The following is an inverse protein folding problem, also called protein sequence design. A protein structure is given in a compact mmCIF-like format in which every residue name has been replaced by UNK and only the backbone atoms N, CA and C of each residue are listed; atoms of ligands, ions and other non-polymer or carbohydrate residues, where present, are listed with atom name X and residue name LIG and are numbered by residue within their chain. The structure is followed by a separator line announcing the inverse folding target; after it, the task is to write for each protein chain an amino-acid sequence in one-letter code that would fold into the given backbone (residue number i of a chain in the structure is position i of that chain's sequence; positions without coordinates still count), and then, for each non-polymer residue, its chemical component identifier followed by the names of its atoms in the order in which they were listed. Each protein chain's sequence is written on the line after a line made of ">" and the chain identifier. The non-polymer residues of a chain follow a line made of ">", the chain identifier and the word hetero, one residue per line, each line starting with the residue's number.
data_IF_069706549489
#
_entry.id   IF_069706549489
#
_cell.length_a   1.000
_cell.length_b   1.000
_cell.length_c   1.000
_cell.angle_alpha   90.00
_cell.angle_beta   90.00
_cell.angle_gamma   90.00
#
_symmetry.space_group_name_H-M   'P 1'
#
loop_
_entity.id
_entity.type
_entity.pdbx_description
1 polymer ?
#
# COMPACT_ATOMS: atom_id res chain seq x y z
N UNK A 1 -10.47 -5.66 41.45
CA UNK A 1 -10.17 -4.49 40.21
C UNK A 1 -10.05 -5.08 38.64
N UNK A 2 -10.86 -4.37 38.01
CA UNK A 2 -10.47 -4.94 36.60
C UNK A 2 -8.65 -5.11 35.98
N UNK A 3 -8.31 -5.70 35.19
CA UNK A 3 -6.43 -6.07 35.11
C UNK A 3 -6.36 -4.26 33.79
N UNK A 4 -5.53 -4.01 34.54
CA UNK A 4 -4.62 -2.62 33.83
C UNK A 4 -3.66 -3.18 32.97
N UNK A 5 -2.93 -1.84 32.04
CA UNK A 5 -1.81 -2.73 31.46
C UNK A 5 -0.52 -3.08 32.65
N UNK A 6 -0.63 -1.81 33.56
CA UNK A 6 0.88 -2.19 34.55
C UNK A 6 0.57 -3.30 35.46
N UNK A 7 -0.22 -3.81 35.86
CA UNK A 7 -0.61 -4.71 36.27
C UNK A 7 -0.46 -6.24 35.86
N UNK A 8 0.05 -6.43 34.52
CA UNK A 8 0.26 -7.84 33.61
C UNK A 8 1.79 -7.99 33.54
N UNK A 9 1.89 -9.62 34.07
CA UNK A 9 3.17 -10.20 33.58
C UNK A 9 4.13 -9.72 32.93
N UNK A 10 5.56 -9.41 33.09
CA UNK A 10 6.84 -8.89 31.93
C UNK A 10 6.67 -9.30 30.67
N UNK A 11 6.35 -10.91 30.92
CA UNK A 11 6.48 -11.28 30.12
C UNK A 11 5.03 -11.29 28.66
N UNK A 12 3.70 -10.72 28.84
CA UNK A 12 2.70 -10.54 28.56
C UNK A 12 2.84 -8.94 27.61
N UNK A 13 3.35 -8.36 28.58
CA UNK A 13 4.27 -6.95 28.35
C UNK A 13 5.24 -6.98 27.49
N UNK A 14 6.14 -7.94 27.45
CA UNK A 14 7.42 -7.93 26.31
C UNK A 14 6.74 -8.19 24.86
N UNK A 15 5.40 -8.95 24.88
CA UNK A 15 4.63 -9.64 23.68
C UNK A 15 3.73 -8.64 23.20
N UNK A 16 3.18 -7.58 23.96
CA UNK A 16 2.70 -6.28 23.41
C UNK A 16 3.63 -5.71 22.62
N UNK A 17 4.46 -5.44 23.60
CA UNK A 17 6.01 -4.71 22.81
C UNK A 17 6.61 -5.13 21.73
N UNK A 18 6.21 -5.89 21.44
CA UNK A 18 6.96 -7.24 20.17
C UNK A 18 6.12 -6.33 19.08
N UNK A 19 4.76 -6.11 19.14
CA UNK A 19 3.87 -5.60 18.18
C UNK A 19 3.97 -4.42 17.36
N UNK A 20 5.37 -3.50 18.68
CA UNK A 20 5.91 -2.31 17.76
C UNK A 20 6.48 -2.35 16.91
N UNK A 21 7.08 -3.45 16.07
CA UNK A 21 7.68 -4.11 15.36
C UNK A 21 6.58 -3.74 13.92
N UNK A 22 7.34 -4.00 12.61
CA UNK A 22 8.70 -3.24 12.27
C UNK A 22 8.84 -1.18 13.08
N UNK A 23 9.79 -1.23 13.97
CA UNK A 23 10.23 -0.24 14.54
C UNK A 23 10.34 1.21 13.53
N UNK A 24 9.17 2.07 13.00
CA UNK A 24 9.03 3.35 12.98
C UNK A 24 9.54 4.51 13.75
N UNK A 25 11.42 4.67 13.47
CA UNK A 25 11.83 5.67 14.27
C UNK A 25 11.01 6.95 13.40
N UNK A 26 10.05 7.53 12.56
CA UNK A 26 9.69 8.85 12.23
C UNK A 26 8.65 9.12 12.86
N UNK A 27 8.07 7.59 14.00
CA UNK A 27 7.46 8.18 14.87
C UNK A 27 8.13 9.00 16.28
N UNK A 28 9.56 9.10 16.28
CA UNK A 28 10.19 9.95 17.14
C UNK A 28 9.52 11.24 17.32
N UNK A 29 9.64 12.40 18.61
CA UNK A 29 9.42 11.58 19.83
C UNK A 29 8.00 10.83 20.03
N UNK A 30 6.84 10.71 19.36
CA UNK A 30 5.91 9.92 20.15
C UNK A 30 6.09 8.37 19.50
N UNK A 31 7.03 7.78 19.69
CA UNK A 31 7.53 6.30 19.37
C UNK A 31 6.73 5.91 20.58
N UNK A 32 5.78 4.30 20.10
CA UNK A 32 5.28 3.65 21.34
C UNK A 32 5.83 3.34 22.65
N UNK A 33 7.34 2.79 22.07
CA UNK A 33 8.12 2.53 23.43
C UNK A 33 8.56 3.92 24.34
N UNK A 34 8.31 5.39 23.59
CA UNK A 34 8.11 6.44 24.45
C UNK A 34 7.17 6.76 25.10
N UNK A 35 6.51 6.77 24.49
CA UNK A 35 4.68 6.85 25.46
C UNK A 35 4.39 6.01 26.29
N UNK A 36 4.72 4.90 26.10
CA UNK A 36 4.59 3.62 27.05
C UNK A 36 5.37 3.92 28.28
N UNK A 37 6.77 4.62 28.12
CA UNK A 37 7.61 4.27 28.99
C UNK A 37 7.69 5.49 29.96
N UNK A 38 6.84 7.02 29.14
CA UNK A 38 6.21 7.87 30.10
C UNK A 38 4.66 7.76 30.84
N UNK A 39 4.12 6.63 30.85
CA UNK A 39 2.98 6.31 31.86
C UNK A 39 2.96 5.78 33.20
N UNK A 40 3.75 5.36 33.07
CA UNK A 40 4.19 4.93 35.08
C UNK A 40 5.83 4.36 34.93
N UNK A 41 6.41 4.52 36.40
CA UNK A 41 7.88 3.95 36.45
C UNK A 41 7.77 2.38 36.23
N UNK A 42 6.83 1.56 36.13
CA UNK A 42 6.62 -0.13 35.77
C UNK A 42 7.06 -0.24 35.10
N UNK A 43 5.97 0.49 33.64
CA UNK A 43 6.16 0.36 31.68
C UNK A 43 7.35 0.94 31.93
N UNK A 44 8.07 2.12 32.58
CA UNK A 44 8.99 2.36 32.04
C UNK A 44 10.31 1.60 31.91
N UNK A 45 10.32 0.78 33.38
CA UNK A 45 11.56 -0.31 33.62
C UNK A 45 11.17 -1.53 32.88
N UNK A 46 9.99 -1.29 32.37
CA UNK A 46 9.88 -2.88 31.28
C UNK A 46 10.15 -2.77 29.81
N UNK A 47 10.45 -1.33 29.56
CA UNK A 47 10.81 -0.37 28.24
C UNK A 47 11.97 -0.44 28.15
N UNK A 48 12.62 0.01 29.13
CA UNK A 48 13.89 -0.08 29.46
C UNK A 48 14.74 -1.70 28.97
N UNK A 49 14.36 -2.62 29.65
CA UNK A 49 14.68 -3.63 29.81
C UNK A 49 14.46 -4.63 28.38
N UNK A 50 12.92 -4.61 27.64
CA UNK A 50 12.65 -4.68 26.57
C UNK A 50 13.54 -4.35 25.30
N UNK A 51 14.14 -2.71 25.53
CA UNK A 51 15.28 -2.27 24.40
C UNK A 51 16.59 -2.39 25.11
N UNK A 52 16.74 -2.99 26.06
CA UNK A 52 17.82 -3.56 26.12
C UNK A 52 18.25 -5.23 25.54
N UNK A 53 17.31 -5.87 25.19
CA UNK A 53 16.53 -7.37 24.91
C UNK A 53 17.46 -6.65 23.34
N UNK A 54 16.68 -5.64 22.44
CA UNK A 54 16.40 -5.50 21.07
C UNK A 54 17.89 -4.97 21.27
N UNK A 55 18.69 -4.14 21.50
CA UNK A 55 19.80 -3.77 21.45
C UNK A 55 21.28 -5.17 21.56
N UNK A 56 21.17 -6.17 22.24
CA UNK A 56 21.37 -7.12 22.59
C UNK A 56 21.46 -8.10 21.30
N UNK A 57 20.25 -8.50 21.14
CA UNK A 57 19.91 -9.46 19.84
C UNK A 57 19.93 -8.63 18.54
N UNK A 58 20.20 -7.49 18.10
CA UNK A 58 19.79 -6.83 16.73
C UNK A 58 21.80 -5.90 16.64
N UNK A 59 22.16 -5.64 17.77
CA UNK A 59 23.20 -4.72 17.51
C UNK A 59 24.45 -5.34 18.20
N UNK A 60 24.19 -6.18 18.87
CA UNK A 60 25.23 -6.76 19.44
C UNK A 60 25.81 -6.03 20.73
N UNK A 61 24.99 -4.86 21.40
CA UNK A 61 25.59 -3.78 22.17
C UNK A 61 24.77 -4.49 23.62
N UNK A 62 25.89 -5.29 24.66
CA UNK A 62 25.46 -5.39 25.81
C UNK A 62 25.48 -4.04 26.62
N UNK A 63 24.23 -3.21 27.18
CA UNK A 63 24.10 -1.87 27.64
C UNK A 63 24.87 -2.35 29.39
N UNK A 64 25.39 -1.57 30.21
CA UNK A 64 26.03 -1.06 31.21
C UNK A 64 25.32 -1.89 31.93
N UNK A 65 25.76 -2.76 32.78
CA UNK A 65 24.60 -3.28 34.09
C UNK A 65 24.19 -2.29 34.80
N UNK A 66 25.31 -1.16 35.47
CA UNK A 66 25.25 0.00 36.50
C UNK A 66 25.18 1.27 35.34
N UNK A 67 23.99 1.97 35.45
CA UNK A 67 23.74 2.98 35.02
C UNK A 67 24.84 4.39 35.93
N UNK A 68 25.70 4.27 35.79
CA UNK A 68 26.88 5.00 36.51
C UNK A 68 26.32 6.65 36.24
N UNK A 69 25.31 7.38 35.51
CA UNK A 69 24.75 8.62 35.27
C UNK A 69 23.30 7.73 34.34
N UNK A 70 22.86 8.53 34.54
CA UNK A 70 21.06 9.06 33.65
C UNK A 70 21.48 9.11 32.10
N UNK A 71 22.91 8.79 31.59
CA UNK A 71 23.62 9.34 30.60
C UNK A 71 22.86 7.91 29.16
N UNK A 72 22.70 6.69 29.84
CA UNK A 72 22.62 5.40 28.53
C UNK A 72 20.93 4.70 29.13
N UNK A 73 20.18 5.31 27.89
CA UNK A 73 18.78 5.48 27.72
C UNK A 73 18.76 4.42 26.79
N UNK A 74 17.74 2.80 27.06
CA UNK A 74 17.98 2.06 26.24
C UNK A 74 17.02 2.57 25.11
N UNK A 75 15.59 2.71 25.62
CA UNK A 75 15.23 3.17 24.50
C UNK A 75 15.47 3.98 23.36
N UNK A 76 16.00 5.13 23.77
CA UNK A 76 16.59 6.53 22.74
C UNK A 76 17.66 5.66 22.36
N UNK A 77 18.93 4.91 22.27
CA UNK A 77 20.05 4.59 21.53
C UNK A 77 19.20 3.52 20.50
N UNK A 78 18.35 2.55 21.08
CA UNK A 78 17.31 1.71 19.89
C UNK A 78 16.87 2.47 18.94
N UNK A 79 16.13 3.22 19.24
CA UNK A 79 15.07 4.36 18.03
C UNK A 79 16.38 4.99 17.21
N UNK A 80 17.49 5.28 18.03
CA UNK A 80 18.59 6.24 17.16
C UNK A 80 19.03 5.21 16.08
N UNK A 81 19.31 4.07 16.89
CA UNK A 81 19.61 3.15 15.88
C UNK A 81 18.88 2.09 14.32
N UNK A 82 17.81 2.17 14.75
CA UNK A 82 16.39 2.08 13.70
C UNK A 82 16.41 3.57 13.16
N UNK A 83 16.74 4.79 13.14
CA UNK A 83 16.78 5.40 12.32
C UNK A 83 17.83 5.93 11.49
N UNK A 84 18.80 5.14 11.86
CA UNK A 84 20.52 5.47 11.31
C UNK A 84 20.80 4.34 10.44
N UNK A 85 20.44 2.73 11.13
CA UNK A 85 21.07 1.35 10.50
C UNK A 85 19.61 0.82 9.60
N UNK A 86 20.19 0.15 9.14
CA UNK A 86 18.92 -1.16 7.92
C UNK A 86 19.02 -2.10 8.95
N UNK A 87 17.72 -2.00 9.37
CA UNK A 87 17.40 -3.41 10.21
C UNK A 87 17.84 -5.03 9.73
N UNK A 88 17.63 -4.98 8.73
CA UNK A 88 18.12 -6.50 7.83
C UNK A 88 19.63 -6.56 7.85
N UNK A 89 20.53 -5.75 7.52
CA UNK A 89 21.83 -6.07 7.69
C UNK A 89 22.71 -5.36 8.32
N UNK A 90 22.34 -4.41 9.35
CA UNK A 90 23.49 -3.41 10.52
C UNK A 90 24.08 -2.88 9.78
N UNK A 91 23.85 -2.38 8.27
CA UNK A 91 24.94 -1.61 7.78
C UNK A 91 24.24 -0.11 7.88
N UNK A 92 24.99 0.63 8.33
CA UNK A 92 24.49 2.62 8.06
C UNK A 92 23.30 2.92 6.88
N UNK A 93 22.28 3.00 6.80
CA UNK A 93 21.37 3.87 5.98
C UNK A 93 20.32 4.70 6.83
N UNK A 94 19.49 5.75 5.98
CA UNK A 94 18.42 6.51 6.97
C UNK A 94 17.50 6.01 5.63
N UNK A 95 17.57 5.38 4.48
CA UNK A 95 16.48 5.22 3.61
C UNK A 95 15.78 4.23 4.58
N UNK A 96 14.41 4.42 3.63
CA UNK A 96 13.29 3.57 4.15
C UNK A 96 13.01 2.22 3.25
N UNK A 97 12.66 1.05 3.49
CA UNK A 97 12.17 0.14 2.77
C UNK A 97 11.27 0.93 1.41
N UNK A 98 10.53 0.34 0.15
CA UNK A 98 10.16 1.25 -0.81
C UNK A 98 8.71 0.79 -0.51
N UNK A 99 8.30 -0.50 -0.16
CA UNK A 99 7.04 -0.64 0.35
C UNK A 99 6.70 -1.06 1.76
N UNK A 100 7.76 -0.34 2.59
CA UNK A 100 7.53 -0.53 4.38
C UNK A 100 8.12 0.60 4.68
N UNK A 101 7.61 1.82 4.81
CA UNK A 101 8.16 3.46 5.30
C UNK A 101 8.39 3.24 6.34
N UNK A 102 8.12 2.32 7.19
CA UNK A 102 8.71 1.86 8.44
C UNK A 102 10.17 1.54 8.99
N UNK A 103 10.19 0.45 7.92
CA UNK A 103 11.67 -0.19 8.02
C UNK A 103 12.81 0.70 7.50
N UNK A 104 13.32 1.15 8.24
CA UNK A 104 15.05 1.32 7.71
C UNK A 104 15.75 0.68 6.76
N UNK A 105 15.80 1.15 5.48
CA UNK A 105 16.39 -0.42 5.22
C UNK A 105 17.36 0.04 4.14
N UNK A 106 18.78 -0.46 3.60
CA UNK A 106 19.30 -0.09 2.75
C UNK A 106 19.48 -0.45 1.16
N UNK A 107 19.86 0.20 0.39
CA UNK A 107 19.26 0.14 -1.21
C UNK A 107 19.49 -1.82 -1.65
N UNK A 108 20.35 -2.74 -1.25
CA UNK A 108 20.74 -3.58 -1.08
C UNK A 108 19.75 -4.90 -0.93
N UNK A 109 19.68 -4.96 0.40
CA UNK A 109 18.16 -5.43 1.24
C UNK A 109 17.32 -4.71 0.40
N UNK A 110 16.71 -4.05 0.53
CA UNK A 110 15.60 -3.25 -0.25
C UNK A 110 15.32 -4.02 -1.64
N UNK A 111 15.97 -4.26 -2.91
CA UNK A 111 16.22 -4.95 -3.79
C UNK A 111 16.15 -6.37 -3.47
N UNK A 112 16.86 -7.19 -2.22
CA UNK A 112 16.78 -8.63 -2.07
C UNK A 112 15.93 -9.21 -1.37
N UNK A 113 15.14 -8.45 -0.51
CA UNK A 113 13.83 -8.85 0.65
C UNK A 113 12.41 -8.37 0.37
N UNK A 114 12.58 -7.43 -0.56
CA UNK A 114 11.55 -6.91 -1.29
C UNK A 114 10.87 -6.78 -2.47
N UNK A 115 10.85 -7.92 -3.50
CA UNK A 115 10.65 -8.07 -4.28
C UNK A 115 9.49 -7.03 -5.20
N UNK A 116 9.65 -6.59 -6.03
CA UNK A 116 8.95 -5.22 -6.88
C UNK A 116 9.08 -5.07 -8.14
N UNK A 117 8.11 -4.70 -8.88
CA UNK A 117 7.84 -4.37 -10.04
C UNK A 117 7.12 -2.99 -10.75
N UNK A 118 7.23 -2.70 -11.25
CA UNK A 118 6.85 -1.56 -12.04
C UNK A 118 5.11 -1.37 -12.07
N UNK A 119 4.82 -0.41 -12.58
CA UNK A 119 2.85 -0.94 -12.76
C UNK A 119 3.07 -0.96 -14.63
N UNK A 120 3.77 -0.54 -14.79
CA UNK A 120 3.97 -0.94 -16.70
C UNK A 120 4.20 -2.14 -16.65
N UNK A 121 5.20 -2.69 -16.25
CA UNK A 121 5.75 -4.18 -16.26
C UNK A 121 4.64 -5.27 -15.89
N UNK A 122 3.53 -4.60 -14.83
CA UNK A 122 2.64 -5.40 -14.60
C UNK A 122 1.54 -5.46 -15.29
N UNK A 123 1.34 -4.24 -16.30
CA UNK A 123 0.49 -4.42 -17.24
C UNK A 123 0.98 -4.99 -18.50
N UNK A 124 2.23 -5.07 -18.51
CA UNK A 124 3.00 -5.97 -20.10
C UNK A 124 3.20 -7.11 -20.04
N UNK A 125 3.22 -7.47 -19.48
CA UNK A 125 3.90 -8.83 -18.44
C UNK A 125 3.26 -9.62 -18.31
N UNK A 126 2.29 -9.26 -17.16
CA UNK A 126 1.19 -9.88 -16.63
C UNK A 126 -0.13 -9.48 -16.81
N UNK A 127 -0.21 -8.50 -17.94
CA UNK A 127 -1.85 -7.98 -18.54
C UNK A 127 -2.71 -7.73 -17.25
N UNK A 128 -2.42 -7.27 -16.92
CA UNK A 128 -3.28 -6.84 -15.41
C UNK A 128 -3.72 -5.35 -15.78
N UNK A 129 -4.99 -4.78 -15.82
CA UNK A 129 -5.10 -3.43 -15.91
C UNK A 129 -4.60 -2.36 -14.62
N UNK A 130 -4.76 -1.33 -14.77
CA UNK A 130 -5.15 -0.09 -13.65
C UNK A 130 -6.42 -0.47 -12.58
N UNK A 131 -6.96 -0.93 -13.24
CA UNK A 131 -8.22 -1.22 -12.35
C UNK A 131 -8.38 -2.57 -11.75
N UNK A 132 -7.44 -3.60 -12.75
CA UNK A 132 -7.03 -4.67 -11.64
C UNK A 132 -5.85 -4.97 -10.25
N UNK A 133 -4.90 -3.93 -10.48
CA UNK A 133 -4.22 -3.29 -10.05
C UNK A 133 -4.76 -2.21 -8.74
N UNK A 134 -4.94 -1.27 -9.12
CA UNK A 134 -5.46 -0.20 -8.05
C UNK A 134 -6.96 -0.71 -7.49
N UNK A 135 -6.90 -1.76 -6.39
CA UNK A 135 -8.30 -1.31 -5.82
C UNK A 135 -8.28 -1.66 -4.15
N UNK A 136 -9.36 -1.30 -3.52
CA UNK A 136 -11.05 -1.18 -4.19
C UNK A 136 -11.36 -0.43 -5.20
N UNK A 137 -12.12 -0.78 -6.17
CA UNK A 137 -12.24 0.13 -7.59
C UNK A 137 -13.90 -0.56 -7.72
N UNK A 138 -14.63 0.21 -9.13
CA UNK A 138 -15.81 0.12 -9.35
C UNK A 138 -15.84 -1.79 -10.14
N UNK A 139 -14.90 -2.09 -10.52
CA UNK A 139 -14.62 -3.36 -11.09
C UNK A 139 -15.00 -4.39 -10.05
N UNK A 140 -13.81 -3.97 -8.96
CA UNK A 140 -13.08 -5.11 -8.06
C UNK A 140 -13.60 -4.31 -6.81
N UNK A 141 -14.99 -4.23 -6.45
CA UNK A 141 -15.52 -3.46 -5.10
C UNK A 141 -14.70 -4.49 -3.78
N UNK A 142 -14.58 -5.45 -3.52
CA UNK A 142 -13.72 -6.56 -2.52
C UNK A 142 -12.62 -6.77 -2.38
N UNK A 143 -12.17 -6.76 -3.21
CA UNK A 143 -10.25 -7.02 -3.83
C UNK A 143 -9.74 -6.06 -2.69
N UNK A 144 -8.87 -6.58 -2.00
CA UNK A 144 -8.29 -5.93 -1.14
C UNK A 144 -7.17 -4.91 -1.86
N UNK A 145 -6.13 -3.60 -1.23
CA UNK A 145 -5.39 -2.52 -1.64
C UNK A 145 -3.83 -3.83 -1.84
N UNK A 146 -3.39 -3.49 -3.14
CA UNK A 146 -1.91 -4.24 -3.64
C UNK A 146 -0.75 -3.41 -2.69
N UNK A 147 0.07 -3.84 -1.81
CA UNK A 147 0.91 -3.25 -1.26
C UNK A 147 2.08 -2.79 -2.14
N UNK A 148 2.18 -0.97 -2.09
CA UNK A 148 2.96 -0.46 -3.04
C UNK A 148 3.69 0.69 -2.31
N UNK A 149 5.20 1.49 -3.39
CA UNK A 149 5.55 2.43 -2.64
C UNK A 149 5.83 3.13 -3.40
N UNK A 150 6.13 4.45 -3.55
CA UNK A 150 6.56 4.99 -4.36
C UNK A 150 8.28 5.54 -3.82
N UNK A 151 9.07 6.26 -4.98
CA UNK A 151 10.43 6.57 -4.49
C UNK A 151 10.79 7.58 -5.96
N UNK A 152 11.39 8.80 -5.96
CA UNK A 152 11.58 9.74 -6.95
C UNK A 152 12.81 8.95 -7.25
N UNK A 153 12.45 9.29 -8.82
CA UNK A 153 13.55 9.16 -9.69
C UNK A 153 13.37 10.16 -11.04
N UNK A 154 14.90 10.38 -11.01
CA UNK A 154 15.16 11.55 -12.06
C UNK A 154 13.84 12.69 -11.92
N UNK A 155 13.78 13.33 -10.78
CA UNK A 155 12.81 14.01 -10.30
C UNK A 155 11.10 13.82 -10.26
N UNK A 156 11.22 12.86 -11.00
CA UNK A 156 9.60 12.05 -10.96
C UNK A 156 9.12 11.54 -9.73
N UNK A 157 8.17 10.63 -9.26
CA UNK A 157 7.52 9.70 -8.49
C UNK A 157 7.31 8.32 -9.67
N UNK A 158 8.36 7.16 -8.92
CA UNK A 158 7.99 5.83 -9.77
C UNK A 158 7.37 5.14 -8.45
N UNK A 159 6.21 4.40 -9.26
CA UNK A 159 5.44 3.87 -8.56
C UNK A 159 5.85 2.10 -8.30
N UNK A 160 6.02 1.80 -7.35
CA UNK A 160 6.26 0.10 -7.13
C UNK A 160 5.36 -0.89 -6.25
N UNK A 161 4.74 -1.96 -7.22
CA UNK A 161 4.16 -2.59 -6.60
C UNK A 161 4.70 -4.15 -5.90
N UNK A 162 4.30 -4.16 -5.24
CA UNK A 162 4.60 -5.57 -4.04
C UNK A 162 4.97 -7.21 -5.54
N UNK A 163 5.69 -7.32 -5.69
CA UNK A 163 5.62 -8.88 -6.83
C UNK A 163 5.02 -10.20 -6.58
N UNK A 164 4.68 -10.43 -5.59
CA UNK A 164 4.37 -11.58 -4.77
C UNK A 164 2.70 -11.11 -4.75
N UNK A 165 2.47 -9.70 -4.02
CA UNK A 165 0.70 -9.36 -4.33
C UNK A 165 0.35 -9.66 -5.85
N UNK A 166 0.96 -8.92 -6.99
CA UNK A 166 0.84 -8.41 -8.40
C UNK A 166 0.31 -10.14 -8.87
N UNK A 167 1.39 -11.01 -8.63
CA UNK A 167 1.13 -12.86 -9.36
C UNK A 167 0.16 -13.15 -8.37
N UNK A 168 -0.41 -12.51 -6.98
CA UNK A 168 -1.02 -13.90 -6.79
C UNK A 168 -2.59 -12.61 -7.17
N UNK A 169 -2.91 -11.44 -7.49
CA UNK A 169 -3.56 -10.93 -8.05
C UNK A 169 -3.41 -11.26 -9.40
N UNK A 170 -2.55 -12.04 -10.16
CA UNK A 170 -2.91 -12.33 -11.52
C UNK A 170 -3.47 -13.82 -11.43
N UNK A 171 -2.69 -14.72 -10.37
CA UNK A 171 -3.13 -15.97 -10.39
C UNK A 171 -4.84 -16.09 -10.31
N UNK A 172 -5.57 -15.45 -9.41
CA UNK A 172 -7.04 -14.92 -8.80
C UNK A 172 -7.77 -14.70 -10.18
N UNK A 173 -7.26 -13.70 -10.81
CA UNK A 173 -7.98 -12.69 -11.87
C UNK A 173 -8.04 -14.07 -12.72
N UNK A 174 -7.09 -14.51 -13.35
CA UNK A 174 -6.75 -15.69 -14.69
C UNK A 174 -7.63 -16.53 -14.19
N UNK A 175 -7.12 -17.21 -12.94
CA UNK A 175 -8.97 -18.24 -12.40
C UNK A 175 -9.88 -17.47 -12.62
N UNK A 176 -10.00 -16.62 -12.59
CA UNK A 176 -12.00 -16.36 -12.94
C UNK A 176 -11.95 -16.15 -14.34
N UNK A 177 -11.00 -15.42 -15.12
CA UNK A 177 -11.67 -15.43 -16.26
C UNK A 177 -11.16 -16.84 -17.28
N UNK A 178 -11.07 -17.92 -16.41
CA UNK A 178 -10.33 -19.26 -17.31
C UNK A 178 -9.93 -19.62 -18.57
N UNK A 179 -10.78 -20.17 -19.37
CA UNK A 179 -9.60 -20.37 -20.87
C UNK A 179 -9.28 -19.08 -21.35
N UNK A 180 -10.23 -18.48 -21.17
CA UNK A 180 -9.42 -16.63 -21.78
C UNK A 180 -8.56 -15.93 -21.46
N UNK A 181 -8.24 -16.37 -20.04
CA UNK A 181 -6.74 -16.16 -19.65
C UNK A 181 -5.18 -16.71 -20.54
N UNK A 182 -5.66 -17.93 -20.81
CA UNK A 182 -5.00 -18.47 -21.96
C UNK A 182 -4.24 -16.99 -23.08
N UNK A 183 -4.83 -16.55 -23.61
CA UNK A 183 -5.21 -16.20 -25.03
C UNK A 183 -4.55 -14.28 -24.45
N UNK A 184 -3.31 -14.25 -25.07
CA UNK A 184 -3.03 -12.91 -24.76
C UNK A 184 -3.65 -11.74 -25.63
N UNK A 185 -4.12 -12.05 -26.55
CA UNK A 185 -4.44 -11.17 -27.48
C UNK A 185 -6.09 -11.01 -26.57
N UNK A 186 -6.35 -11.47 -26.11
CA UNK A 186 -7.64 -11.20 -25.33
C UNK A 186 -7.51 -10.33 -24.03
N UNK A 187 -6.07 -10.55 -23.00
CA UNK A 187 -6.05 -9.65 -22.16
C UNK A 187 -5.66 -8.73 -22.32
N UNK A 188 -4.89 -8.09 -23.94
CA UNK A 188 -4.68 -6.73 -24.15
C UNK A 188 -5.26 -5.97 -25.11
N UNK A 189 -6.79 -6.82 -25.47
CA UNK A 189 -8.36 -6.47 -25.70
C UNK A 189 -8.85 -6.34 -23.69
N UNK A 190 -8.69 -6.76 -23.09
CA UNK A 190 -9.09 -6.39 -21.88
C UNK A 190 -8.93 -5.36 -21.58
N UNK A 191 -7.24 -5.00 -21.46
CA UNK A 191 -6.46 -3.73 -20.73
C UNK A 191 -6.82 -2.93 -21.18
N UNK A 192 -7.39 -3.53 -22.81
CA UNK A 192 -7.35 -1.21 -23.17
C UNK A 192 -8.44 -1.17 -22.93
N UNK A 193 -9.95 -2.53 -22.82
CA UNK A 193 -11.40 -1.83 -22.35
C UNK A 193 -11.50 -1.35 -21.25
N UNK A 194 -10.69 -1.60 -20.76
CA UNK A 194 -10.33 -1.44 -18.99
C UNK A 194 -10.03 0.15 -18.93
N UNK A 195 -8.87 0.61 -19.71
CA UNK A 195 -8.25 2.15 -19.84
C UNK A 195 -9.74 2.89 -20.64
N UNK A 196 -10.54 2.51 -21.40
CA UNK A 196 -11.75 2.93 -21.78
C UNK A 196 -12.76 3.38 -20.88
N UNK A 197 -12.94 1.81 -20.37
CA UNK A 197 -13.82 2.13 -18.39
C UNK A 197 -13.70 3.32 -17.95
N UNK A 198 -12.29 3.29 -17.78
CA UNK A 198 -11.90 4.57 -16.74
C UNK A 198 -12.22 5.87 -17.18
N UNK A 199 -11.92 6.01 -18.85
CA UNK A 199 -12.54 7.40 -19.15
C UNK A 199 -14.15 7.61 -19.50
N UNK A 200 -14.57 6.77 -19.30
CA UNK A 200 -16.01 6.99 -19.00
C UNK A 200 -16.68 7.18 -17.46
N UNK A 201 -15.85 6.76 -16.46
CA UNK A 201 -16.06 6.76 -15.10
C UNK A 201 -15.53 8.25 -15.16
N UNK A 202 -14.92 8.94 -15.83
CA UNK A 202 -14.27 10.24 -15.71
C UNK A 202 -13.18 9.97 -14.03
N UNK A 203 -12.57 8.78 -14.31
CA UNK A 203 -11.99 8.91 -13.02
C UNK A 203 -10.02 8.47 -13.42
N UNK A 204 -9.12 8.95 -12.32
CA UNK A 204 -7.91 8.63 -12.46
C UNK A 204 -7.59 7.78 -11.40
N UNK A 205 -6.32 6.70 -11.24
CA UNK A 205 -5.75 6.95 -9.82
C UNK A 205 -4.83 8.10 -9.63
N UNK A 206 -4.53 8.37 -8.24
CA UNK A 206 -3.40 9.21 -7.61
C UNK A 206 -3.25 8.35 -6.85
N UNK A 207 -1.53 8.07 -6.79
CA UNK A 207 -0.89 7.59 -5.78
C UNK A 207 -0.20 8.69 -4.24
N UNK A 208 -0.79 8.94 -3.22
CA UNK A 208 -0.28 9.99 -2.12
C UNK A 208 -0.14 9.21 -0.76
N UNK A 209 1.66 9.34 -0.51
CA UNK A 209 2.11 9.05 0.98
C UNK A 209 1.68 7.40 0.95
N UNK A 210 1.88 6.67 -0.21
CA UNK A 210 1.38 5.00 -0.73
C UNK A 210 0.23 4.78 0.09
N UNK A 211 -0.71 5.46 -0.35
CA UNK A 211 -2.14 4.73 -0.81
C UNK A 211 -2.36 5.32 -2.31
N UNK A 212 -3.47 4.88 -2.53
CA UNK A 212 -3.74 5.38 -3.95
C UNK A 212 -5.31 5.14 -3.70
N UNK A 213 -5.99 6.30 -4.13
CA UNK A 213 -7.07 7.23 -4.55
C UNK A 213 -7.33 7.55 -6.00
N UNK A 214 -9.17 6.86 -6.16
CA UNK A 214 -9.76 7.56 -7.48
C UNK A 214 -10.07 8.46 -7.18
N UNK A 215 -9.76 9.60 -8.06
CA UNK A 215 -9.91 10.74 -8.14
C UNK A 215 -10.65 11.55 -9.60
N UNK A 216 -11.72 12.34 -9.49
CA UNK A 216 -12.14 12.92 -10.94
C UNK A 216 -11.18 13.10 -11.87
N UNK A 217 -10.96 13.44 -12.97
CA UNK A 217 -10.37 13.76 -14.33
C UNK A 217 -10.78 14.94 -14.38
N UNK A 218 -9.98 16.09 -14.00
CA UNK A 218 -10.39 17.60 -13.79
C UNK A 218 -9.94 17.87 -15.51
N UNK A 219 -9.58 17.14 -16.90
CA UNK A 219 -9.31 17.56 -17.75
C UNK A 219 -10.52 17.17 -18.82
N UNK A 220 -11.54 15.89 -18.96
CA UNK A 220 -12.24 15.75 -19.60
C UNK A 220 -12.65 17.27 -20.04
N UNK A 221 -12.80 17.70 -21.14
CA UNK A 221 -13.24 18.69 -22.26
C UNK A 221 -14.73 18.84 -21.33
N UNK A 222 -15.45 19.80 -20.81
CA UNK A 222 -16.44 20.03 -20.38
C UNK A 222 -16.75 19.79 -21.90
N UNK A 223 -17.98 18.79 -21.73
CA UNK A 223 -18.71 18.52 -23.31
C UNK A 223 -19.86 19.25 -23.33
N UNK A 224 -20.52 20.18 -22.31
CA UNK A 224 -21.03 21.87 -22.60
C UNK A 224 -20.37 22.44 -22.47
N UNK A 225 -18.96 22.78 -23.18
CA UNK A 225 -18.51 23.75 -23.36
C UNK A 225 -17.44 23.94 -24.44
N UNK A 226 -17.83 22.68 -25.46
CA UNK A 226 -17.28 22.30 -26.42
C UNK A 226 -18.68 22.73 -27.82
N UNK A 227 -17.43 23.25 -28.72
CA UNK A 227 -18.64 23.88 -29.86
C UNK A 227 -19.38 22.66 -31.02
N UNK A 228 -20.28 22.74 -31.52
CA UNK A 228 -21.08 21.37 -32.24
C UNK A 228 -20.04 20.94 -33.20
N UNK A 229 -18.71 21.04 -33.68
CA UNK A 229 -17.33 20.34 -34.44
C UNK A 229 -16.90 19.89 -33.58
N UNK A 230 -16.45 19.98 -32.71
CA UNK A 230 -15.52 19.27 -31.43
C UNK A 230 -16.64 18.59 -30.93
N UNK A 231 -17.46 18.31 -30.37
CA UNK A 231 -19.24 17.32 -30.37
C UNK A 231 -18.91 16.57 -31.77
N UNK A 232 -18.88 16.80 -32.66
CA UNK A 232 -18.54 15.29 -33.59
C UNK A 232 -17.50 14.34 -33.52
N UNK A 233 -16.70 15.04 -33.35
CA UNK A 233 -15.30 14.17 -33.29
C UNK A 233 -15.16 13.45 -31.93
N UNK A 234 -16.11 13.87 -30.80
CA UNK A 234 -16.39 12.95 -29.81
C UNK A 234 -17.63 11.86 -29.67
N UNK A 235 -16.54 10.62 -29.36
CA UNK A 235 -17.68 8.70 -29.32
C UNK A 235 -18.85 9.26 -28.65
N UNK A 236 -20.19 8.69 -29.27
CA UNK A 236 -21.52 9.22 -28.71
C UNK A 236 -21.27 8.69 -27.04
N UNK A 237 -20.77 7.91 -27.10
CA UNK A 237 -21.14 7.25 -25.34
C UNK A 237 -19.98 8.12 -24.34
N UNK A 238 -19.20 9.37 -24.66
CA UNK A 238 -18.50 10.05 -23.49
C UNK A 238 -19.34 11.41 -23.84
N UNK A 239 -20.63 11.83 -24.57
CA UNK A 239 -21.49 12.81 -24.78
C UNK A 239 -21.82 12.96 -24.02
N UNK A 240 -22.69 12.59 -23.21
CA UNK A 240 -23.78 13.14 -22.18
C UNK A 240 -23.31 12.20 -20.78
N UNK A 241 -23.63 12.52 -19.48
CA UNK A 241 -23.59 11.36 -18.19
C UNK A 241 -24.04 10.26 -18.43
N UNK A 242 -25.30 10.48 -19.05
CA UNK A 242 -26.26 8.83 -19.09
C UNK A 242 -25.42 8.21 -20.11
N UNK A 243 -25.00 8.75 -21.20
CA UNK A 243 -24.21 8.00 -22.21
C UNK A 243 -23.05 7.04 -21.16
N UNK A 244 -22.31 7.99 -20.49
CA UNK A 244 -21.24 7.20 -19.92
C UNK A 244 -21.61 6.55 -19.02
N UNK A 245 -22.57 6.49 -18.25
CA UNK A 245 -22.76 5.80 -17.30
C UNK A 245 -23.60 4.15 -17.79
N UNK A 246 -23.97 4.62 -18.98
CA UNK A 246 -24.68 3.01 -19.83
C UNK A 246 -23.77 2.27 -20.21
N UNK A 247 -22.97 3.23 -20.99
CA UNK A 247 -21.67 2.42 -21.10
C UNK A 247 -20.91 1.87 -19.80
N UNK A 248 -20.22 2.57 -19.05
CA UNK A 248 -19.92 1.70 -17.69
C UNK A 248 -20.77 0.80 -17.36
N UNK A 249 -21.74 0.67 -16.87
CA UNK A 249 -22.46 -0.23 -16.58
C UNK A 249 -22.30 -1.72 -17.72
N UNK A 250 -22.91 -1.49 -18.82
CA UNK A 250 -22.50 -2.84 -19.61
C UNK A 250 -21.29 -3.09 -19.93
N UNK A 251 -20.31 -2.18 -19.67
CA UNK A 251 -18.96 -2.82 -20.04
C UNK A 251 -18.28 -3.65 -18.58
N UNK A 252 -19.22 -2.88 -17.46
CA UNK A 252 -18.61 -3.73 -16.06
C UNK A 252 -19.42 -5.01 -15.96
N UNK A 253 -20.72 -4.97 -16.69
CA UNK A 253 -21.54 -6.35 -16.86
C UNK A 253 -20.81 -7.66 -17.52
N UNK A 254 -20.17 -7.03 -18.62
CA UNK A 254 -19.46 -8.02 -19.32
C UNK A 254 -17.92 -8.43 -18.75
N UNK A 255 -17.65 -7.56 -18.20
CA UNK A 255 -16.47 -8.22 -16.80
C UNK A 255 -16.77 -9.12 -16.08
N UNK A 256 -17.99 -8.78 -15.14
CA UNK A 256 -18.26 -9.85 -14.39
C UNK A 256 -18.95 -11.06 -14.90
N UNK A 257 -19.44 -10.83 -15.89
CA UNK A 257 -19.97 -12.38 -16.51
C UNK A 257 -18.37 -13.05 -16.92
N UNK A 258 -17.98 -12.09 -18.14
CA UNK A 258 -16.55 -13.24 -18.60
C UNK A 258 -15.87 -13.48 -16.33
N UNK A 259 -15.88 -13.17 -15.74
CA UNK A 259 -15.38 -13.48 -14.25
C UNK A 259 -16.38 -14.69 -13.51
N UNK A 260 -17.04 -14.79 -14.12
CA UNK A 260 -18.03 -15.76 -13.39
C UNK A 260 -18.68 -15.30 -12.53
N UNK A 261 -18.80 -13.39 -11.99
CA UNK A 261 -19.04 -13.31 -10.85
C UNK A 261 -20.86 -12.41 -11.08
N UNK A 262 -21.36 -12.60 -12.55
CA UNK A 262 -22.98 -12.29 -12.43
C UNK A 262 -23.00 -11.16 -12.37
N UNK A 263 -24.58 -11.12 -11.69
CA UNK A 263 -24.96 -9.63 -10.96
C UNK A 263 -24.35 -9.16 -9.99
N UNK A 264 -23.70 -10.21 -8.67
CA UNK A 264 -23.10 -9.98 -7.76
C UNK A 264 -21.83 -9.30 -7.40
N UNK A 265 -21.16 -9.30 -8.76
CA UNK A 265 -20.25 -7.98 -9.03
C UNK A 265 -20.50 -6.46 -8.62
N UNK A 266 -22.30 -6.12 -8.69
CA UNK A 266 -22.32 -4.57 -8.69
C UNK A 266 -22.85 -4.94 -6.84
N UNK A 267 -21.60 -4.33 -5.78
CA UNK A 267 -22.69 -3.90 -4.75
C UNK A 267 -23.64 -2.73 -4.55
N UNK A 268 -24.98 -2.98 -4.60
CA UNK A 268 -25.69 -2.12 -4.82
C UNK A 268 -25.86 -0.53 -3.62
N UNK A 269 -24.27 -0.66 -3.20
CA UNK A 269 -24.23 0.43 -2.28
C UNK A 269 -22.84 0.45 -1.34
N UNK A 270 -21.78 0.12 -1.42
CA UNK A 270 -20.58 0.26 -1.61
C UNK A 270 -19.89 1.17 -2.36
N UNK A 271 -20.56 2.59 -2.28
CA UNK A 271 -20.35 3.87 -2.85
C UNK A 271 -18.15 3.94 -2.74
N UNK A 272 -17.33 3.61 -3.48
CA UNK A 272 -16.42 4.28 -3.55
C UNK A 272 -16.46 5.85 -3.17
N UNK A 273 -15.81 6.60 -2.13
CA UNK A 273 -16.24 7.68 -2.55
C UNK A 273 -14.58 8.20 -3.42
N UNK A 274 -15.30 8.56 -4.64
CA UNK A 274 -13.69 9.30 -5.17
C UNK A 274 -14.12 10.57 -4.78
N UNK A 275 -12.50 10.85 -4.49
CA UNK A 275 -12.67 12.35 -3.80
C UNK A 275 -11.99 13.07 -4.70
#
# INVERSE_FOLDING_TARGET
>A
MPPTLDTLPPEILFNILSYTSPFDASHAPLHPLYTTAATCRHLCSIVEEYSRSLLKRHVNITPPKAAKTNAFVCRKKWVRWVAGTCQLCGKKSRRTAILDPSLTCCQACDHSHFPKMTMTEAITTHYLSKLDLFTPNKLHPTLPPLLLGTYIFMGGDTLMLSEPSVLARKAHLHGLLGDKAADPAYLRRRVAAHDRLMKHMDIQHSVRLGRVRWVKRWNLPAVDRMDAEALKKVPKSLRSAEARAEYVRKGLGKEWEAMGLGELGAPEEQAIEIS
#
